data_IF_260777784840
#
_entry.id   IF_260777784840
#
_cell.length_a   1.000
_cell.length_b   1.000
_cell.length_c   1.000
_cell.angle_alpha   90.00
_cell.angle_beta   90.00
_cell.angle_gamma   90.00
#
_symmetry.space_group_name_H-M   'P 1'
#
loop_
_entity.id
_entity.type
_entity.pdbx_description
1 polymer ?
#
# COMPACT_ATOMS: atom_id res chain seq x y z
N UNK A 1 17.55 -1.43 20.26
CA UNK A 1 17.45 -0.28 19.09
C UNK A 1 15.93 -0.77 18.96
N UNK A 2 14.91 0.25 19.26
CA UNK A 2 13.53 0.54 18.30
C UNK A 2 13.35 0.36 16.73
N UNK A 3 12.85 -0.64 16.47
CA UNK A 3 13.34 -1.04 14.86
C UNK A 3 11.72 -0.41 14.05
N UNK A 4 12.25 0.57 13.57
CA UNK A 4 11.77 1.45 12.79
C UNK A 4 10.50 0.60 11.83
N UNK A 5 9.14 1.09 12.26
CA UNK A 5 8.30 0.01 11.21
C UNK A 5 8.33 0.74 9.73
N UNK A 6 8.67 -0.45 9.12
CA UNK A 6 9.08 -0.28 7.86
C UNK A 6 7.63 -0.78 6.87
N UNK A 7 6.75 0.17 6.27
CA UNK A 7 5.69 -0.37 6.03
C UNK A 7 5.27 0.25 4.14
N UNK A 8 5.25 -0.41 3.06
CA UNK A 8 5.21 0.21 1.99
C UNK A 8 3.57 -0.85 1.52
N UNK A 9 3.16 0.17 0.44
CA UNK A 9 2.30 -0.17 -0.41
C UNK A 9 2.03 0.78 -1.91
N UNK A 10 1.01 0.21 -2.43
CA UNK A 10 0.47 0.79 -3.85
C UNK A 10 -0.61 1.62 -3.69
N UNK A 11 -0.82 2.73 -4.42
CA UNK A 11 -1.83 3.89 -4.58
C UNK A 11 -2.37 3.20 -5.95
N UNK A 12 -3.48 1.82 -5.74
CA UNK A 12 -4.22 1.68 -7.22
C UNK A 12 -5.24 2.71 -7.77
N UNK A 13 -5.10 3.19 -8.78
CA UNK A 13 -6.29 3.84 -9.64
C UNK A 13 -6.71 3.23 -11.09
N UNK A 14 -7.77 3.75 -11.03
CA UNK A 14 -8.77 3.56 -12.27
C UNK A 14 -8.86 4.95 -13.27
N UNK A 15 -8.61 5.11 -14.24
CA UNK A 15 -9.94 6.25 -14.94
C UNK A 15 -10.46 5.62 -15.60
N UNK A 16 -11.95 5.59 -15.39
CA UNK A 16 -13.60 5.71 -15.66
C UNK A 16 -13.61 7.03 -15.63
N UNK A 17 -14.10 7.37 -17.58
CA UNK A 17 -14.59 8.38 -18.02
C UNK A 17 -14.15 9.79 -18.00
N UNK A 18 -14.27 10.39 -17.02
CA UNK A 18 -13.82 11.97 -16.63
C UNK A 18 -13.17 11.73 -15.38
N UNK A 19 -13.09 10.69 -14.45
CA UNK A 19 -12.55 10.89 -12.97
C UNK A 19 -11.22 9.86 -13.17
N UNK A 20 -10.72 10.07 -12.08
CA UNK A 20 -9.35 9.03 -11.28
C UNK A 20 -10.36 8.81 -9.76
N UNK A 21 -10.53 7.16 -9.79
CA UNK A 21 -10.71 6.64 -8.85
C UNK A 21 -10.04 5.98 -8.11
N UNK A 22 -9.15 5.84 -6.92
CA UNK A 22 -8.51 4.90 -6.27
C UNK A 22 -9.17 4.23 -5.42
N UNK A 23 -8.57 2.78 -5.06
CA UNK A 23 -8.75 1.77 -4.47
C UNK A 23 -8.73 1.82 -2.93
N UNK A 24 -9.43 1.72 -2.21
CA UNK A 24 -9.15 1.65 -0.61
C UNK A 24 -9.74 0.39 -0.20
N UNK A 25 -9.32 0.06 0.76
CA UNK A 25 -9.39 -1.31 1.50
C UNK A 25 -9.95 -0.69 2.65
N UNK A 26 -10.85 -1.40 3.70
CA UNK A 26 -11.43 -1.11 4.84
C UNK A 26 -10.32 -1.89 5.68
N UNK A 27 -9.74 -1.29 6.76
CA UNK A 27 -9.35 -2.01 7.92
C UNK A 27 -10.14 -2.39 9.23
N UNK A 28 -10.63 -3.45 9.01
CA UNK A 28 -11.57 -4.33 9.81
C UNK A 28 -10.88 -4.65 11.35
N UNK A 29 -9.64 -4.50 11.34
CA UNK A 29 -9.08 -4.68 12.88
C UNK A 29 -9.20 -3.09 13.21
N UNK A 30 -9.59 -3.98 14.55
CA UNK A 30 -9.22 -2.96 15.81
C UNK A 30 -10.16 -1.56 15.74
N UNK A 31 -11.65 -1.96 15.47
CA UNK A 31 -12.80 -1.03 15.44
C UNK A 31 -12.98 0.68 15.06
N UNK A 32 -11.64 0.70 14.05
CA UNK A 32 -11.37 2.27 13.79
C UNK A 32 -11.32 2.24 12.33
N UNK A 33 -11.65 1.30 11.52
CA UNK A 33 -12.26 1.19 9.88
C UNK A 33 -11.30 2.42 9.65
N UNK A 34 -10.56 2.45 9.51
CA UNK A 34 -9.21 3.51 8.90
C UNK A 34 -9.68 2.40 6.85
N UNK A 35 -9.92 3.86 5.96
CA UNK A 35 -9.39 3.69 4.41
C UNK A 35 -8.04 4.00 4.08
N UNK A 36 -7.32 2.97 3.65
CA UNK A 36 -5.91 2.85 2.98
C UNK A 36 -5.75 1.67 1.72
N UNK A 37 -4.99 2.61 0.87
CA UNK A 37 -4.49 1.56 0.13
C UNK A 37 -3.91 0.18 0.69
N UNK A 38 -3.91 -0.64 -0.56
CA UNK A 38 -3.13 -1.97 -0.23
C UNK A 38 -1.20 -1.81 -0.03
N UNK A 39 -1.14 -2.31 1.57
CA UNK A 39 0.00 -1.85 2.25
C UNK A 39 0.26 -3.00 3.73
N UNK A 40 1.23 -3.39 3.50
CA UNK A 40 1.96 -3.85 4.33
C UNK A 40 3.77 -3.76 4.91
N UNK A 41 4.06 -4.50 6.06
CA UNK A 41 5.26 -4.53 6.55
C UNK A 41 6.15 -4.98 5.41
N UNK A 42 7.53 -4.30 4.82
CA UNK A 42 8.91 -5.15 4.26
C UNK A 42 9.52 -6.04 5.53
N UNK A 43 9.05 -7.40 4.56
CA UNK A 43 9.80 -8.59 5.41
C UNK A 43 11.07 -9.05 4.86
N UNK A 44 11.66 -9.18 5.92
CA UNK A 44 13.51 -9.68 5.19
C UNK A 44 14.41 -8.88 4.99
N UNK A 45 14.34 -8.97 3.97
CA UNK A 45 15.69 -7.95 2.77
C UNK A 45 14.87 -7.74 1.16
N UNK A 46 13.31 -8.15 1.44
CA UNK A 46 12.43 -7.78 0.36
C UNK A 46 12.36 -6.24 0.12
N UNK A 47 12.76 -6.44 -1.66
CA UNK A 47 12.85 -4.93 -2.27
C UNK A 47 11.33 -4.35 -1.84
N UNK A 48 11.03 -2.66 -2.28
CA UNK A 48 9.92 -2.41 -1.76
C UNK A 48 8.72 -2.40 -2.35
N UNK A 49 8.92 -2.56 -4.07
CA UNK A 49 8.03 -3.14 -4.76
C UNK A 49 7.46 -4.14 -4.53
N UNK A 50 8.12 -5.38 -4.29
CA UNK A 50 7.94 -6.79 -4.00
C UNK A 50 7.01 -6.33 -3.29
N UNK A 51 7.33 -6.49 -1.99
CA UNK A 51 6.51 -6.18 -0.92
C UNK A 51 4.70 -5.70 -1.13
N UNK A 52 5.23 -4.20 -1.72
CA UNK A 52 4.01 -3.67 -2.33
C UNK A 52 3.23 -4.01 -2.89
N UNK A 53 3.39 -5.06 -3.98
CA UNK A 53 3.05 -6.03 -4.76
C UNK A 53 2.14 -7.46 -3.66
N UNK A 54 3.12 -7.74 -3.24
CA UNK A 54 2.52 -8.86 -2.31
C UNK A 54 1.30 -8.87 -1.27
N UNK A 55 1.36 -7.51 -0.68
CA UNK A 55 0.30 -6.84 -0.23
C UNK A 55 -0.82 -6.49 -0.85
N UNK A 56 -0.70 -6.24 -1.83
CA UNK A 56 -1.66 -5.73 -2.75
C UNK A 56 -2.47 -6.86 -3.57
N UNK A 57 -1.81 -8.01 -3.61
CA UNK A 57 -2.41 -9.18 -4.15
C UNK A 57 -3.53 -9.81 -2.83
N UNK A 58 -2.82 -10.21 -2.39
CA UNK A 58 -3.17 -10.42 -0.32
C UNK A 58 -4.57 -10.11 0.19
N UNK A 59 -4.48 -8.41 -0.28
CA UNK A 59 -5.75 -7.55 0.45
C UNK A 59 -6.66 -7.05 -1.02
N UNK A 60 -6.17 -7.58 -1.83
CA UNK A 60 -7.49 -6.97 -3.38
C UNK A 60 -7.62 -7.90 -4.37
N UNK A 61 -6.60 -9.01 -4.31
CA UNK A 61 -6.65 -10.44 -5.28
C UNK A 61 -6.26 -9.56 -6.22
N UNK A 62 -5.75 -8.22 -6.70
CA UNK A 62 -5.34 -7.92 -8.07
C UNK A 62 -3.56 -8.38 -7.96
N UNK A 63 -3.50 -9.20 -9.47
CA UNK A 63 -1.63 -9.10 -9.15
C UNK A 63 -0.83 -8.50 -10.25
N UNK A 64 0.16 -8.80 -10.56
CA UNK A 64 0.82 -8.33 -11.47
C UNK A 64 0.32 -8.53 -13.14
N UNK A 65 -0.51 -9.46 -13.55
CA UNK A 65 -0.70 -8.78 -15.06
C UNK A 65 -2.39 -8.16 -15.10
N UNK A 66 -2.74 -8.06 -13.48
CA UNK A 66 -4.03 -6.77 -13.80
C UNK A 66 -3.55 -5.90 -13.66
N UNK A 67 -2.31 -5.13 -13.41
CA UNK A 67 -2.00 -3.70 -13.04
C UNK A 67 -0.84 -3.70 -13.95
N UNK A 68 -0.74 -2.07 -14.20
CA UNK A 68 0.58 -1.15 -14.80
C UNK A 68 1.56 -0.49 -13.73
N UNK A 69 2.16 -0.98 -13.19
CA UNK A 69 3.08 0.23 -12.18
C UNK A 69 3.71 1.06 -12.88
N UNK A 70 3.35 2.47 -12.42
CA UNK A 70 4.41 3.83 -12.45
C UNK A 70 5.43 3.91 -11.48
N UNK A 71 6.38 3.51 -11.90
CA UNK A 71 7.13 4.27 -11.41
C UNK A 71 7.94 5.44 -10.59
N UNK A 72 7.28 6.20 -11.80
CA UNK A 72 7.56 7.70 -11.81
C UNK A 72 7.21 8.51 -10.45
N UNK A 73 6.44 7.82 -9.78
CA UNK A 73 5.48 8.61 -8.26
C UNK A 73 6.26 7.74 -7.10
N UNK A 74 6.33 8.05 -6.17
CA UNK A 74 6.85 7.93 -5.14
C UNK A 74 6.60 9.10 -3.42
N UNK A 75 5.63 8.70 -3.07
CA UNK A 75 5.77 9.52 -1.73
C UNK A 75 5.56 8.57 -0.53
N UNK A 76 6.14 9.26 0.53
CA UNK A 76 6.77 8.57 2.18
C UNK A 76 5.97 9.51 3.40
N UNK A 77 5.49 8.44 3.98
CA UNK A 77 5.45 9.56 5.42
C UNK A 77 6.45 8.57 6.65
N UNK A 78 6.80 9.85 7.68
CA UNK A 78 7.57 9.04 8.62
C UNK A 78 6.75 9.72 10.25
N UNK A 79 6.69 8.69 10.37
CA UNK A 79 5.11 8.84 11.47
C UNK A 79 6.74 8.95 12.80
N UNK A 80 6.80 10.13 13.68
CA UNK A 80 7.37 10.20 14.45
C UNK A 80 6.80 9.72 16.10
N UNK A 81 7.33 8.75 16.07
CA UNK A 81 6.77 8.78 17.71
C UNK A 81 7.40 9.57 18.66
N UNK A 82 5.93 10.25 19.19
CA UNK A 82 5.80 11.38 20.47
C UNK A 82 6.67 10.57 21.51
N UNK A 83 7.63 11.15 22.34
CA UNK A 83 8.06 11.31 23.65
C UNK A 83 7.39 11.37 24.50
#
# INVERSE_FOLDING_TARGET
MDKSLHVTGILIYRHQRNSTEILLANDSFNHKRHWAGPKGRVIGDEDELKAALRETLEITGLSVKDLRVEESFRAEIKYLSGT
#
